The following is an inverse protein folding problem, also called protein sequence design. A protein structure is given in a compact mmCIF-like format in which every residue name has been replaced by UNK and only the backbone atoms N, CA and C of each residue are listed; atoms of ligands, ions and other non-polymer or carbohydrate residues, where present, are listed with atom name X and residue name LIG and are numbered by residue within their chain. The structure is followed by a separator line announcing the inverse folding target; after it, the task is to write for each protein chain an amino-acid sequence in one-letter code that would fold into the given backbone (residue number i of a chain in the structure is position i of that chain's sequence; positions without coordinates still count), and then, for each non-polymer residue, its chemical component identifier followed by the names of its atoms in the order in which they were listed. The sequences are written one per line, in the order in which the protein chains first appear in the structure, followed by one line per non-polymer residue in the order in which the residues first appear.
data_IF_879310181400
#
_entry.id   IF_879310181400
#
_cell.length_a   1.000
_cell.length_b   1.000
_cell.length_c   1.000
_cell.angle_alpha   90.00
_cell.angle_beta   90.00
_cell.angle_gamma   90.00
#
_symmetry.space_group_name_H-M   'P 1'
#
loop_
_entity.id
_entity.type
_entity.pdbx_description
1 polymer ?
#
# COMPACT_ATOMS: atom_id res chain seq x y z
N UNK A 1 -17.73 40.86 14.55
CA UNK A 1 -17.53 40.34 15.83
C UNK A 1 -17.26 38.65 15.94
N UNK A 2 -16.17 38.33 17.02
CA UNK A 2 -16.05 36.68 16.66
C UNK A 2 -16.67 36.64 17.81
N UNK A 3 -17.19 35.08 17.70
CA UNK A 3 -18.04 34.68 18.72
C UNK A 3 -17.30 34.13 20.03
N UNK A 4 -18.19 34.24 21.27
CA UNK A 4 -17.34 33.96 22.63
C UNK A 4 -17.33 32.43 22.36
N UNK A 5 -15.82 32.06 23.39
CA UNK A 5 -15.57 30.59 23.69
C UNK A 5 -16.67 30.03 24.56
N UNK A 6 -17.33 29.28 24.05
CA UNK A 6 -18.58 28.02 24.95
C UNK A 6 -17.78 27.65 25.97
N UNK A 7 -18.27 28.18 26.89
CA UNK A 7 -17.79 27.50 28.61
C UNK A 7 -17.75 25.81 28.23
N UNK A 8 -16.87 25.42 28.82
CA UNK A 8 -16.80 23.74 29.68
C UNK A 8 -17.22 23.91 30.80
N UNK A 9 -18.98 23.07 30.82
CA UNK A 9 -20.00 23.40 31.91
C UNK A 9 -18.89 21.96 32.42
N UNK A 10 -18.71 22.27 33.75
CA UNK A 10 -18.14 21.56 34.97
C UNK A 10 -18.62 19.96 34.59
N UNK A 11 -17.13 19.24 34.67
CA UNK A 11 -17.44 18.04 34.90
C UNK A 11 -18.23 17.72 36.17
N UNK A 12 -19.52 16.81 36.64
CA UNK A 12 -19.70 16.52 37.78
C UNK A 12 -18.57 15.95 38.44
N UNK A 13 -18.73 16.76 40.01
CA UNK A 13 -17.63 16.32 40.12
C UNK A 13 -18.11 14.69 41.47
N UNK A 14 -17.25 13.91 41.47
CA UNK A 14 -17.47 12.78 41.85
C UNK A 14 -18.00 12.82 43.04
N UNK A 15 -18.37 11.74 43.85
CA UNK A 15 -18.49 11.43 45.08
C UNK A 15 -16.80 11.79 45.87
N UNK A 16 -16.78 12.54 46.84
CA UNK A 16 -15.67 12.44 47.67
C UNK A 16 -15.05 10.92 47.69
N UNK A 17 -13.87 11.63 47.29
CA UNK A 17 -12.56 9.67 47.64
C UNK A 17 -12.86 8.89 48.65
N UNK A 18 -13.47 9.71 49.72
CA UNK A 18 -13.43 8.93 50.82
C UNK A 18 -14.67 8.38 51.19
N UNK A 19 -15.59 8.94 50.65
CA UNK A 19 -17.64 8.13 50.11
C UNK A 19 -17.73 7.43 49.34
N UNK A 20 -16.99 7.48 48.25
CA UNK A 20 -17.15 6.71 46.74
C UNK A 20 -17.44 5.07 47.41
N UNK A 21 -18.35 4.66 47.05
CA UNK A 21 -19.09 3.17 46.90
C UNK A 21 -18.31 1.94 46.39
N UNK A 22 -18.36 0.89 46.63
CA UNK A 22 -17.43 -0.24 45.36
C UNK A 22 -18.14 0.04 44.15
N UNK A 23 -19.46 0.28 43.79
CA UNK A 23 -20.30 0.13 42.41
C UNK A 23 -19.13 1.51 41.67
N UNK A 24 -19.50 2.52 42.60
CA UNK A 24 -18.90 3.69 41.58
C UNK A 24 -17.52 3.01 41.27
N UNK A 25 -16.42 2.75 42.30
CA UNK A 25 -15.53 2.66 41.16
C UNK A 25 -14.81 1.69 40.93
N UNK A 26 -16.18 0.59 40.68
CA UNK A 26 -16.11 -0.16 39.39
C UNK A 26 -16.64 0.57 38.21
N UNK A 27 -17.42 0.83 38.28
CA UNK A 27 -17.70 1.88 37.10
C UNK A 27 -16.34 2.82 36.55
N UNK A 28 -15.95 3.44 37.61
CA UNK A 28 -14.91 4.62 37.38
C UNK A 28 -13.26 3.60 36.43
N UNK A 29 -13.28 1.94 37.27
CA UNK A 29 -12.29 1.91 36.73
C UNK A 29 -13.04 0.58 35.34
N UNK A 30 -13.79 0.35 35.09
CA UNK A 30 -14.66 -0.14 33.64
C UNK A 30 -14.06 1.53 32.30
N UNK A 31 -14.75 2.59 33.05
CA UNK A 31 -14.61 3.70 32.44
C UNK A 31 -12.98 3.95 31.72
N UNK A 32 -12.00 4.08 32.59
CA UNK A 32 -10.67 4.16 32.83
C UNK A 32 -10.23 3.04 31.74
N UNK A 33 -10.42 1.95 31.96
CA UNK A 33 -10.52 0.76 30.69
C UNK A 33 -10.83 0.99 29.48
N UNK A 34 -12.24 1.49 29.03
CA UNK A 34 -12.82 1.70 28.02
C UNK A 34 -12.20 2.67 26.92
N UNK A 35 -11.88 4.25 28.42
CA UNK A 35 -11.43 5.35 27.29
C UNK A 35 -10.00 4.97 27.11
N UNK A 36 -9.17 4.19 27.50
CA UNK A 36 -7.96 4.07 27.08
C UNK A 36 -7.72 2.75 25.94
N UNK A 37 -8.71 2.00 25.82
CA UNK A 37 -9.17 0.91 24.73
C UNK A 37 -9.44 2.00 23.36
N UNK A 38 -10.43 3.36 23.90
CA UNK A 38 -10.92 3.69 22.86
C UNK A 38 -10.01 4.90 22.31
N UNK A 39 -8.78 5.32 22.58
CA UNK A 39 -7.51 6.10 22.73
C UNK A 39 -6.82 5.10 22.01
N UNK A 40 -6.13 3.86 21.90
CA UNK A 40 -5.68 2.76 21.51
C UNK A 40 -6.09 2.45 19.95
N UNK A 41 -7.83 2.38 19.93
CA UNK A 41 -8.14 2.41 18.54
C UNK A 41 -7.89 3.43 17.36
N UNK A 42 -8.62 4.21 18.05
CA UNK A 42 -8.21 6.40 17.54
C UNK A 42 -6.84 5.93 16.99
N UNK A 43 -5.80 5.73 17.61
CA UNK A 43 -4.09 5.78 17.31
C UNK A 43 -3.95 4.69 15.77
N UNK A 44 -4.45 3.63 16.54
CA UNK A 44 -4.26 2.39 15.62
C UNK A 44 -4.90 2.76 14.24
N UNK A 45 -6.03 3.07 13.67
CA UNK A 45 -7.08 3.81 12.83
C UNK A 45 -6.08 4.91 12.21
N UNK A 46 -5.35 6.07 12.90
CA UNK A 46 -5.07 6.99 12.44
C UNK A 46 -3.64 6.69 11.71
N UNK A 47 -2.52 6.11 12.22
CA UNK A 47 -1.69 5.29 12.10
C UNK A 47 -2.11 4.76 10.48
N UNK A 48 -2.95 3.59 10.74
CA UNK A 48 -3.14 2.70 9.14
C UNK A 48 -3.53 3.76 8.24
N UNK A 49 -3.90 4.67 8.03
CA UNK A 49 -4.47 5.51 7.16
C UNK A 49 -2.84 6.37 6.75
N UNK A 50 -2.34 6.80 7.47
CA UNK A 50 -1.44 7.30 7.03
C UNK A 50 -0.43 6.38 6.25
N UNK A 51 0.04 5.22 7.07
CA UNK A 51 1.29 4.55 5.89
C UNK A 51 0.49 3.84 5.05
N UNK A 52 -1.10 3.85 5.09
CA UNK A 52 -1.87 3.27 3.28
C UNK A 52 -1.91 4.60 2.30
N UNK A 53 -1.60 5.57 3.22
CA UNK A 53 -1.63 6.82 2.44
C UNK A 53 -0.46 7.12 1.80
N UNK A 54 1.15 6.99 2.08
CA UNK A 54 2.37 6.92 2.04
C UNK A 54 2.43 5.73 1.30
N UNK A 55 2.07 4.77 1.09
CA UNK A 55 2.24 3.69 0.11
C UNK A 55 1.26 4.05 -1.24
N UNK A 56 0.41 4.82 -1.16
CA UNK A 56 -0.54 4.35 -2.50
C UNK A 56 0.29 6.35 -3.39
N UNK A 57 0.64 7.04 -1.96
CA UNK A 57 1.92 8.05 -2.60
C UNK A 57 3.46 7.48 -3.67
N UNK A 58 3.57 6.65 -2.55
CA UNK A 58 5.00 6.50 -3.09
C UNK A 58 5.01 5.07 -4.55
N UNK A 59 3.89 4.40 -4.37
CA UNK A 59 3.17 3.76 -5.80
C UNK A 59 2.78 4.28 -6.76
N UNK A 60 2.24 5.16 -6.81
CA UNK A 60 1.28 5.96 -7.41
C UNK A 60 2.69 7.16 -8.36
N UNK A 61 3.85 7.71 -7.10
CA UNK A 61 4.86 8.19 -8.12
C UNK A 61 5.63 7.02 -9.09
N UNK A 62 5.99 5.87 -8.22
CA UNK A 62 6.46 5.00 -8.81
C UNK A 62 5.98 4.55 -10.29
N UNK A 63 4.72 4.01 -10.12
CA UNK A 63 3.44 3.98 -10.89
C UNK A 63 4.16 5.60 -12.52
N UNK A 64 3.63 6.73 -12.08
CA UNK A 64 4.00 7.85 -12.63
C UNK A 64 5.61 7.73 -14.14
N UNK A 65 6.30 7.95 -13.04
CA UNK A 65 7.92 7.72 -13.26
C UNK A 65 7.83 6.79 -14.12
N UNK A 66 7.39 5.32 -13.71
CA UNK A 66 7.78 3.79 -14.91
C UNK A 66 6.88 4.06 -16.08
N UNK A 67 5.68 4.78 -16.37
CA UNK A 67 5.08 5.14 -17.49
C UNK A 67 6.12 6.06 -18.24
N UNK A 68 6.20 7.26 -17.65
CA UNK A 68 6.80 8.09 -18.52
C UNK A 68 8.22 7.35 -19.20
N UNK A 69 9.50 6.91 -18.17
CA UNK A 69 10.41 6.23 -18.70
C UNK A 69 10.31 5.50 -19.47
N UNK A 70 8.85 4.60 -19.40
CA UNK A 70 8.64 3.09 -20.46
C UNK A 70 8.30 3.87 -22.08
N UNK A 71 7.45 4.94 -22.01
CA UNK A 71 6.94 5.68 -22.87
C UNK A 71 8.05 5.88 -24.20
N UNK A 72 9.17 6.96 -22.95
CA UNK A 72 10.37 7.44 -23.87
C UNK A 72 11.34 6.06 -24.10
N UNK A 73 11.23 4.84 -23.58
CA UNK A 73 12.57 3.89 -23.85
C UNK A 73 13.20 3.49 -25.79
N UNK A 74 13.74 3.32 -26.16
CA UNK A 74 14.41 2.52 -26.82
C UNK A 74 13.77 0.84 -26.90
N UNK A 75 13.40 0.24 -27.81
CA UNK A 75 13.25 -1.37 -27.19
C UNK A 75 14.66 -1.76 -26.86
N UNK A 76 15.63 -1.42 -27.06
CA UNK A 76 17.11 -2.00 -26.57
C UNK A 76 16.98 -1.97 -25.00
N UNK A 77 16.42 -0.84 -24.29
CA UNK A 77 16.41 -0.61 -23.23
C UNK A 77 15.49 -0.68 -22.27
N UNK A 78 14.77 -1.33 -22.48
CA UNK A 78 13.13 -1.53 -22.27
C UNK A 78 13.62 -2.83 -20.73
N UNK A 79 14.71 -3.67 -20.98
CA UNK A 79 14.67 -4.44 -20.65
C UNK A 79 15.58 -4.38 -19.24
N UNK A 80 16.92 -3.61 -19.56
CA UNK A 80 17.11 -3.08 -18.56
C UNK A 80 16.32 -2.38 -17.57
N UNK A 81 16.01 -0.89 -18.08
CA UNK A 81 14.65 0.17 -17.28
C UNK A 81 13.92 -0.75 -16.15
N UNK A 82 13.41 -1.89 -17.06
CA UNK A 82 12.35 -3.24 -15.83
C UNK A 82 12.95 -3.70 -14.60
N UNK A 83 14.01 -3.89 -15.34
CA UNK A 83 15.01 -4.25 -13.68
C UNK A 83 15.29 -3.54 -13.06
N UNK A 84 15.54 -1.82 -13.16
CA UNK A 84 16.09 -0.72 -12.67
C UNK A 84 14.68 -0.21 -11.98
N UNK A 85 13.51 -0.33 -12.42
CA UNK A 85 12.33 -0.14 -11.33
C UNK A 85 11.85 -0.96 -10.64
N UNK A 86 12.55 -2.53 -11.33
CA UNK A 86 12.00 -3.16 -9.91
C UNK A 86 13.05 -3.38 -9.25
N UNK A 87 14.18 -3.03 -8.70
CA UNK A 87 14.73 -2.30 -7.47
C UNK A 87 14.26 -1.06 -6.80
N UNK A 88 13.57 -0.13 -7.75
CA UNK A 88 13.48 1.02 -7.17
C UNK A 88 12.32 0.65 -6.49
N UNK A 89 11.05 -0.08 -7.04
CA UNK A 89 10.23 -0.72 -6.49
C UNK A 89 10.28 -1.59 -5.01
N UNK A 90 11.34 -2.30 -4.99
CA UNK A 90 11.68 -3.17 -3.85
C UNK A 90 12.40 -2.36 -2.71
N UNK A 91 12.90 -1.29 -3.33
CA UNK A 91 13.51 -0.17 -2.50
C UNK A 91 12.45 0.80 -1.74
N UNK A 92 11.35 1.04 -2.26
CA UNK A 92 10.75 2.31 -2.23
C UNK A 92 9.59 1.34 -1.09
N UNK A 93 9.23 0.17 -1.41
CA UNK A 93 8.71 -0.89 -0.44
C UNK A 93 9.23 -1.31 0.61
N UNK A 94 10.60 -1.33 0.69
CA UNK A 94 11.27 -1.85 1.98
C UNK A 94 11.31 -0.26 2.64
N UNK A 95 11.72 0.82 2.07
CA UNK A 95 11.85 1.78 2.90
C UNK A 95 10.34 2.33 3.73
N UNK A 96 9.17 2.06 2.96
CA UNK A 96 7.51 2.72 3.18
C UNK A 96 7.65 1.22 4.66
N UNK A 97 7.88 0.27 4.55
CA UNK A 97 7.55 -0.96 5.39
C UNK A 97 8.53 -0.25 6.93
N UNK A 98 9.53 -0.11 6.54
CA UNK A 98 10.87 0.13 8.02
C UNK A 98 9.79 1.20 8.64
N UNK A 99 9.58 2.43 7.55
CA UNK A 99 8.92 3.64 8.67
C UNK A 99 7.70 3.30 8.79
N UNK A 100 6.70 1.91 8.45
CA UNK A 100 5.46 1.82 9.75
C UNK A 100 6.12 0.77 10.67
N UNK A 101 7.34 0.17 10.50
CA UNK A 101 7.73 -0.84 11.49
C UNK A 101 8.13 0.64 13.15
N UNK A 102 9.12 1.62 12.56
CA UNK A 102 9.59 2.69 13.13
C UNK A 102 8.18 3.47 13.74
N UNK A 103 6.97 3.58 13.36
CA UNK A 103 6.01 4.17 13.74
C UNK A 103 5.00 3.17 14.74
N UNK A 104 5.15 1.73 14.84
CA UNK A 104 4.38 0.64 15.46
C UNK A 104 5.12 0.48 16.17
N UNK A 105 6.29 0.70 16.46
CA UNK A 105 7.31 0.45 17.58
C UNK A 105 7.31 1.66 18.66
N UNK A 106 7.18 3.64 17.96
CA UNK A 106 6.84 4.17 18.73
C UNK A 106 5.19 4.63 19.11
N UNK A 107 4.17 3.46 18.74
CA UNK A 107 3.03 3.42 19.18
C UNK A 107 3.23 3.04 20.22
N UNK A 108 3.96 1.29 20.02
CA UNK A 108 3.68 0.44 21.19
C UNK A 108 4.27 0.94 22.41
N UNK A 109 5.87 2.20 22.21
CA UNK A 109 6.20 2.35 23.19
C UNK A 109 5.72 3.90 24.00
N UNK A 110 4.71 4.25 23.28
CA UNK A 110 3.95 5.52 23.98
C UNK A 110 2.65 4.82 24.72
N UNK A 111 2.33 3.48 24.79
CA UNK A 111 1.52 3.07 25.46
C UNK A 111 1.93 2.18 26.43
N UNK A 112 3.01 1.28 26.09
CA UNK A 112 3.70 0.67 27.40
C UNK A 112 4.94 1.36 28.03
N UNK A 113 5.50 2.17 27.09
CA UNK A 113 6.63 2.78 27.75
C UNK A 113 8.12 2.60 26.79
N UNK A 114 9.20 2.52 27.28
CA UNK A 114 10.47 2.66 26.39
C UNK A 114 11.03 0.86 26.93
N UNK A 115 10.23 0.54 27.52
CA UNK A 115 11.08 -0.83 28.23
C UNK A 115 10.09 -1.83 27.21
N UNK A 116 9.35 -1.63 26.00
CA UNK A 116 8.10 -2.33 26.14
C UNK A 116 8.48 -3.64 24.54
N UNK A 117 8.07 -4.73 24.84
CA UNK A 117 9.12 -5.44 23.39
C UNK A 117 8.78 -5.00 22.24
N UNK A 118 10.03 -4.85 21.41
CA UNK A 118 9.56 -4.67 19.66
C UNK A 118 8.94 -5.84 19.04
N UNK A 119 8.22 -5.16 18.17
CA UNK A 119 7.05 -6.16 17.09
C UNK A 119 7.68 -7.23 16.19
N UNK A 120 7.00 -7.93 16.10
CA UNK A 120 7.31 -9.13 14.70
C UNK A 120 7.98 -8.51 13.80
N UNK A 121 9.08 -8.30 13.43
CA UNK A 121 9.41 -8.23 11.91
C UNK A 121 9.19 -9.01 10.74
N UNK A 122 7.82 -8.55 9.92
CA UNK A 122 7.83 -9.24 8.62
C UNK A 122 8.81 -8.44 7.58
N UNK A 123 9.08 -9.76 7.05
CA UNK A 123 10.00 -9.32 5.50
C UNK A 123 8.91 -8.19 4.35
N UNK A 124 9.80 -7.59 3.77
CA UNK A 124 8.80 -6.47 2.92
C UNK A 124 8.89 -7.66 1.85
N UNK A 125 7.73 -7.21 0.82
CA UNK A 125 7.20 -8.21 -0.20
C UNK A 125 8.20 -7.76 -1.39
N UNK A 126 8.57 -8.28 -2.40
CA UNK A 126 8.88 -8.19 -3.71
C UNK A 126 8.02 -7.77 -4.77
N UNK A 127 8.58 -7.02 -5.59
CA UNK A 127 7.98 -6.58 -6.70
C UNK A 127 7.65 -8.07 -7.70
N UNK A 128 8.67 -9.01 -7.80
CA UNK A 128 9.31 -9.95 -8.89
C UNK A 128 8.42 -9.25 -10.50
N UNK A 129 8.77 -8.08 -10.65
CA UNK A 129 9.39 -7.39 -11.48
C UNK A 129 9.93 -8.39 -12.67
N UNK A 130 9.47 -8.49 -13.98
CA UNK A 130 9.83 -9.57 -14.60
C UNK A 130 9.94 -9.04 -16.32
N UNK A 131 11.04 -8.59 -17.33
CA UNK A 131 10.56 -8.39 -18.68
C UNK A 131 9.74 -8.74 -19.13
N UNK A 132 8.53 -8.76 -19.48
CA UNK A 132 7.51 -9.03 -20.25
C UNK A 132 7.88 -9.31 -21.66
N UNK A 133 8.17 -10.70 -21.96
CA UNK A 133 8.38 -10.97 -23.53
C UNK A 133 7.07 -11.29 -24.13
N UNK A 134 6.77 -10.01 -25.52
CA UNK A 134 5.79 -10.91 -26.25
C UNK A 134 5.09 -11.99 -26.66
N UNK A 135 4.02 -12.45 -27.11
CA UNK A 135 3.58 -13.68 -27.68
C UNK A 135 4.08 -13.40 -28.74
N UNK A 136 5.12 -14.34 -29.53
CA UNK A 136 5.56 -14.26 -30.93
C UNK A 136 4.47 -14.43 -32.28
N UNK A 137 3.47 -13.47 -32.16
CA UNK A 137 2.39 -14.34 -33.64
C UNK A 137 3.15 -14.01 -34.69
N UNK A 138 4.37 -15.28 -35.31
CA UNK A 138 4.89 -14.80 -36.61
C UNK A 138 4.05 -15.60 -37.83
N UNK A 139 2.88 -16.06 -37.21
CA UNK A 139 1.25 -16.03 -38.72
C UNK A 139 1.56 -14.43 -38.85
N UNK A 140 0.73 -13.63 -37.90
CA UNK A 140 0.44 -12.62 -38.10
C UNK A 140 1.11 -11.55 -38.77
N UNK A 141 2.36 -11.69 -38.52
CA UNK A 141 3.24 -10.87 -39.24
C UNK A 141 3.80 -11.41 -40.35
N UNK A 142 3.56 -12.62 -40.62
CA UNK A 142 3.94 -12.67 -42.22
C UNK A 142 2.81 -12.56 -43.01
N UNK A 143 1.34 -12.09 -42.43
CA UNK A 143 0.39 -11.94 -43.58
C UNK A 143 0.35 -10.33 -43.74
N UNK A 144 0.76 -9.72 -42.58
CA UNK A 144 0.94 -8.11 -43.16
C UNK A 144 2.18 -8.28 -44.22
N UNK A 145 3.04 -8.94 -43.96
CA UNK A 145 4.13 -8.88 -44.67
C UNK A 145 3.91 -9.25 -46.36
N UNK A 146 3.23 -10.31 -46.17
CA UNK A 146 2.56 -10.76 -47.82
C UNK A 146 1.53 -9.28 -48.27
N UNK A 147 0.40 -9.56 -46.91
CA UNK A 147 -0.83 -8.04 -47.51
C UNK A 147 0.74 -6.74 -48.20
N UNK A 148 1.58 -6.64 -47.70
CA UNK A 148 2.44 -5.25 -47.73
C UNK A 148 2.85 -5.84 -49.05
N UNK A 149 3.42 -6.80 -49.36
CA UNK A 149 4.10 -7.04 -50.65
C UNK A 149 3.26 -6.84 -51.52
N UNK A 150 2.07 -7.26 -51.40
CA UNK A 150 0.31 -7.22 -52.55
C UNK A 150 0.37 -5.91 -52.69
N UNK A 151 0.43 -5.19 -51.94
CA UNK A 151 0.09 -3.41 -51.82
C UNK A 151 0.89 -2.74 -52.26
N UNK A 152 2.34 -2.80 -52.45
CA UNK A 152 3.47 -2.36 -52.91
C UNK A 152 3.20 -2.16 -54.39
N UNK A 153 2.89 -3.52 -55.24
CA UNK A 153 2.67 -3.76 -56.45
C UNK A 153 1.97 -3.20 -57.06
N UNK A 154 0.58 -2.32 -56.40
CA UNK A 154 -0.27 -1.29 -56.91
C UNK A 154 -0.26 0.17 -56.38
N UNK A 155 0.50 0.14 -55.75
CA UNK A 155 0.66 1.74 -55.51
C UNK A 155 1.97 1.89 -56.72
N UNK A 156 2.82 1.03 -57.07
CA UNK A 156 3.88 1.39 -58.12
C UNK A 156 3.55 1.53 -59.57
N UNK A 157 2.60 1.04 -59.84
CA UNK A 157 1.46 1.15 -61.07
C UNK A 157 0.86 2.38 -61.23
N UNK A 158 0.56 3.06 -59.90
CA UNK A 158 -0.08 4.47 -60.48
C UNK A 158 0.99 5.81 -60.24
N UNK A 159 1.89 5.58 -59.66
CA UNK A 159 2.95 6.64 -59.51
C UNK A 159 4.24 6.22 -60.78
N UNK A 160 4.01 5.38 -61.64
CA UNK A 160 4.77 4.92 -62.76
C UNK A 160 4.10 4.86 -63.89
N UNK A 161 2.51 5.71 -63.58
CA UNK A 161 2.12 5.48 -65.26
C UNK A 161 2.44 6.80 -66.33
N UNK A 162 3.44 7.69 -65.76
CA UNK A 162 3.89 8.97 -66.72
C UNK A 162 5.57 8.19 -67.01
N UNK A 163 5.95 7.41 -67.07
CA UNK A 163 7.32 6.70 -67.24
C UNK A 163 6.97 5.58 -68.19
N UNK A 164 6.27 5.18 -68.61
CA UNK A 164 5.81 4.30 -69.65
C UNK A 164 5.98 4.19 -71.00
N UNK A 165 6.32 5.30 -71.77
CA UNK A 165 6.86 5.94 -72.63
C UNK A 165 8.12 5.50 -72.92
N UNK A 166 8.92 5.15 -71.83
CA UNK A 166 10.34 4.74 -72.43
C UNK A 166 10.84 3.54 -72.08
N UNK A 167 11.20 3.02 -73.55
CA UNK A 167 11.49 2.09 -73.77
C UNK A 167 12.84 0.78 -73.25
N UNK A 168 12.34 0.32 -71.93
CA UNK A 168 13.52 -0.03 -71.08
C UNK A 168 13.34 0.42 -69.71
N UNK A 169 12.83 1.32 -69.23
CA UNK A 169 12.27 1.47 -67.89
C UNK A 169 12.23 0.72 -67.19
N UNK A 170 10.90 -0.08 -67.68
CA UNK A 170 10.49 -1.27 -66.65
C UNK A 170 11.09 -2.26 -66.12
N UNK A 171 12.27 -2.53 -66.75
CA UNK A 171 13.01 -3.30 -66.20
C UNK A 171 13.78 -2.71 -64.80
N UNK A 172 14.09 -1.67 -64.89
CA UNK A 172 14.44 -0.95 -63.60
C UNK A 172 12.96 -0.19 -62.53
N UNK A 173 12.04 -0.45 -62.83
CA UNK A 173 10.63 0.18 -62.25
C UNK A 173 10.55 -0.88 -61.62
N UNK A 174 10.16 -2.15 -62.06
CA UNK A 174 9.47 -2.90 -60.88
C UNK A 174 10.11 -3.29 -59.93
N UNK A 175 11.54 -3.93 -59.82
CA UNK A 175 12.29 -4.12 -59.00
C UNK A 175 12.35 -3.07 -57.60
N UNK A 176 12.60 -1.98 -58.01
CA UNK A 176 12.50 -0.93 -57.89
C UNK A 176 10.72 -0.37 -56.61
N UNK A 177 10.27 -0.72 -57.23
CA UNK A 177 8.78 -0.54 -56.68
C UNK A 177 8.86 -1.55 -55.57
N UNK A 178 8.91 -2.52 -55.93
CA UNK A 178 8.99 -4.17 -55.10
C UNK A 178 10.00 -3.97 -53.89
N UNK A 179 11.02 -3.45 -53.67
CA UNK A 179 11.71 -2.73 -52.84
C UNK A 179 11.34 -1.75 -51.95
N UNK A 180 10.53 -1.08 -52.51
CA UNK A 180 9.96 0.12 -51.61
C UNK A 180 8.89 -0.45 -50.73
N UNK A 181 7.69 -1.25 -51.53
CA UNK A 181 7.11 -2.02 -50.77
C UNK A 181 7.16 -2.97 -49.77
N UNK A 182 8.44 -3.34 -50.04
CA UNK A 182 9.15 -4.33 -48.68
C UNK A 182 9.42 -3.56 -47.73
N UNK A 183 10.64 -2.51 -48.15
CA UNK A 183 10.66 -1.49 -47.28
C UNK A 183 9.57 -0.85 -46.38
N UNK A 184 8.32 -0.56 -46.79
CA UNK A 184 7.47 0.16 -46.22
C UNK A 184 6.65 -0.76 -45.23
N UNK A 185 6.57 -2.26 -46.28
CA UNK A 185 5.91 -3.57 -44.69
C UNK A 185 6.94 -3.62 -43.83
N UNK A 186 7.98 -3.45 -43.82
CA UNK A 186 9.07 -3.76 -43.02
C UNK A 186 9.12 -2.78 -41.69
N UNK A 187 8.97 -1.61 -42.07
CA UNK A 187 8.98 -0.62 -41.33
C UNK A 187 7.67 -0.24 -40.33
N UNK A 188 6.25 -0.92 -40.95
CA UNK A 188 5.11 -0.87 -40.79
C UNK A 188 4.95 -2.17 -39.57
N UNK A 189 5.32 -2.98 -39.84
CA UNK A 189 5.37 -4.51 -38.85
C UNK A 189 6.61 -3.77 -37.69
N UNK A 190 7.57 -3.46 -38.35
CA UNK A 190 8.82 -2.60 -37.20
C UNK A 190 7.93 -1.68 -36.06
N UNK A 191 7.32 -0.96 -36.26
CA UNK A 191 6.45 0.01 -36.13
C UNK A 191 5.54 -0.26 -34.90
N UNK A 192 4.84 -1.12 -35.42
CA UNK A 192 3.53 -1.76 -35.04
C UNK A 192 3.64 -2.73 -33.50
N UNK A 193 5.38 -3.81 -34.16
CA UNK A 193 5.54 -4.49 -32.87
C UNK A 193 6.11 -3.92 -32.03
N UNK A 194 6.72 -3.16 -32.39
CA UNK A 194 7.39 -1.50 -31.00
C UNK A 194 6.43 -0.98 -30.13
N UNK A 195 5.45 -0.72 -31.04
CA UNK A 195 3.80 -0.16 -30.01
C UNK A 195 3.20 -1.46 -28.93
N UNK A 196 2.73 -2.79 -29.91
CA UNK A 196 2.19 -3.41 -29.21
C UNK A 196 3.13 -4.22 -27.66
N UNK A 197 4.81 -3.99 -27.84
CA UNK A 197 5.79 -4.54 -26.85
C UNK A 197 5.35 -3.45 -25.68
N UNK A 198 5.49 -2.01 -26.31
CA UNK A 198 5.55 -0.63 -25.36
C UNK A 198 4.23 -1.02 -24.63
N UNK A 199 3.15 -1.27 -24.90
CA UNK A 199 1.60 -1.41 -24.37
C UNK A 199 1.33 -2.29 -23.34
N UNK A 200 2.14 -3.66 -24.14
CA UNK A 200 2.20 -4.51 -23.15
C UNK A 200 2.59 -4.77 -21.97
N UNK A 201 4.34 -4.50 -22.23
CA UNK A 201 5.16 -3.75 -20.99
C UNK A 201 5.03 -2.75 -20.15
N UNK A 202 4.16 -1.79 -20.58
CA UNK A 202 3.29 -0.84 -19.61
C UNK A 202 2.64 -1.23 -18.55
N UNK A 203 1.52 -1.85 -19.35
CA UNK A 203 0.18 -3.04 -18.98
C UNK A 203 0.91 -4.01 -17.75
N UNK A 204 1.69 -4.90 -18.03
CA UNK A 204 2.46 -5.61 -17.35
C UNK A 204 3.05 -5.12 -15.95
N UNK A 205 3.74 -4.07 -15.85
CA UNK A 205 4.28 -3.29 -15.01
C UNK A 205 3.21 -2.64 -14.20
N UNK A 206 2.16 -2.62 -14.62
CA UNK A 206 1.33 -1.48 -13.76
C UNK A 206 0.56 -2.52 -13.35
N UNK A 207 -0.07 -3.78 -13.66
CA UNK A 207 -0.83 -5.04 -13.09
C UNK A 207 0.35 -5.64 -11.86
N UNK A 208 2.07 -5.66 -12.15
CA UNK A 208 2.49 -6.26 -10.85
C UNK A 208 2.69 -5.03 -10.11
N UNK A 209 2.83 -3.42 -10.01
CA UNK A 209 2.50 -2.64 -9.29
C UNK A 209 1.59 -2.86 -8.25
N UNK A 210 0.48 -3.04 -8.98
CA UNK A 210 -0.97 -2.86 -8.31
C UNK A 210 -0.63 -4.58 -7.57
N UNK A 211 -0.62 -5.34 -7.88
CA UNK A 211 -0.16 -6.82 -7.41
C UNK A 211 0.82 -6.34 -5.96
N UNK A 212 1.84 -5.64 -6.17
CA UNK A 212 3.20 -5.52 -4.94
C UNK A 212 2.42 -4.73 -4.10
N UNK A 213 1.45 -3.61 -4.48
CA UNK A 213 0.78 -2.24 -3.13
C UNK A 213 -0.14 -3.65 -2.75
N UNK A 214 -0.95 -4.87 -3.14
CA UNK A 214 -1.65 -5.33 -2.48
C UNK A 214 -1.42 -5.72 -1.52
N UNK A 215 -0.09 -6.67 -1.98
CA UNK A 215 0.60 -7.72 -1.10
C UNK A 215 1.60 -6.26 0.18
N UNK A 216 1.74 -5.51 -0.42
CA UNK A 216 2.25 -4.63 0.87
C UNK A 216 0.94 -4.18 1.58
N UNK A 217 -0.02 -3.81 1.51
CA UNK A 217 -1.33 -3.70 2.16
C UNK A 217 -1.68 -4.51 3.06
N UNK A 218 -1.20 -5.81 2.47
CA UNK A 218 -1.87 -6.88 3.61
C UNK A 218 0.01 -6.93 4.59
N UNK A 219 0.58 -6.79 3.90
CA UNK A 219 1.74 -6.68 4.82
C UNK A 219 1.51 -6.17 5.98
N UNK A 220 1.31 -4.81 5.81
CA UNK A 220 0.91 -3.61 6.64
C UNK A 220 0.18 -3.71 7.61
N UNK A 221 -0.63 -4.32 7.24
CA UNK A 221 -2.19 -4.73 7.88
C UNK A 221 -1.62 -6.06 9.51
N UNK A 222 -0.61 -6.98 9.10
CA UNK A 222 -0.70 -7.82 9.71
C UNK A 222 0.66 -7.44 10.62
N UNK A 223 1.63 -5.91 10.59
CA UNK A 223 2.47 -5.57 11.52
C UNK A 223 1.81 -4.54 11.84
N UNK A 224 0.52 -3.63 12.01
CA UNK A 224 -0.25 -2.98 12.57
C UNK A 224 -1.41 -3.81 13.67
N UNK A 225 -1.50 -4.91 13.39
CA UNK A 225 -1.72 -5.83 13.86
C UNK A 225 -1.27 -6.59 15.29
N UNK A 226 0.05 -6.83 14.84
CA UNK A 226 0.85 -7.16 16.24
C UNK A 226 1.34 -6.24 17.07
N UNK A 227 1.46 -5.30 16.29
CA UNK A 227 1.49 -4.22 17.34
C UNK A 227 0.52 -3.74 18.16
N UNK A 228 -0.50 -3.94 18.08
CA UNK A 228 -1.94 -3.71 19.20
C UNK A 228 -2.21 -4.63 19.81
N UNK A 229 -2.17 -6.32 19.23
CA UNK A 229 -2.07 -6.89 19.78
C UNK A 229 -0.81 -7.12 21.26
N UNK A 230 0.34 -6.86 20.70
CA UNK A 230 1.14 -6.72 22.08
C UNK A 230 0.92 -4.83 22.66
N UNK A 231 0.17 -4.22 22.57
CA UNK A 231 -0.04 -3.08 23.61
C UNK A 231 -1.43 -3.64 24.00
N UNK A 232 -2.05 -4.75 23.64
CA UNK A 232 -3.39 -5.20 24.25
C UNK A 232 -3.22 -6.21 24.98
N UNK A 233 -1.88 -6.82 24.95
CA UNK A 233 -1.29 -7.79 25.71
C UNK A 233 -0.50 -7.90 27.29
N UNK A 234 0.09 -6.31 26.79
CA UNK A 234 0.78 -5.46 28.02
C UNK A 234 -0.55 -4.42 29.04
N UNK A 235 -1.74 -4.51 28.14
CA UNK A 235 -2.59 -4.00 28.88
C UNK A 235 -3.06 -5.05 29.95
N UNK A 236 -3.71 -6.16 29.82
CA UNK A 236 -3.28 -7.54 30.06
C UNK A 236 -2.91 -7.36 31.44
N UNK A 237 -1.52 -7.42 31.55
CA UNK A 237 -0.56 -7.49 32.13
C UNK A 237 -0.21 -6.05 32.95
N UNK A 238 -0.18 -4.94 32.56
CA UNK A 238 -0.20 -4.09 33.35
C UNK A 238 -1.65 -2.87 32.90
N UNK A 239 -2.29 -3.32 33.73
CA UNK A 239 -3.24 -1.86 33.73
C UNK A 239 -2.87 -0.29 33.68
N UNK A 240 -2.10 -0.15 34.29
CA UNK A 240 -1.33 1.10 34.86
C UNK A 240 -2.16 1.83 35.78
N UNK A 241 -1.59 2.88 36.15
CA UNK A 241 -1.27 3.44 37.70
C UNK A 241 -2.86 3.61 38.02
N UNK A 242 -3.28 4.24 36.93
CA UNK A 242 -4.93 4.61 37.44
C UNK A 242 -5.90 3.86 37.80
N UNK A 243 -5.71 2.59 37.20
CA UNK A 243 -6.68 1.21 37.28
C UNK A 243 -5.75 0.84 38.25
N UNK A 244 -4.57 0.48 38.96
CA UNK A 244 -3.67 0.01 40.24
C UNK A 244 -4.41 0.43 40.94
N UNK A 245 -4.37 1.81 41.19
CA UNK A 245 -4.95 2.74 42.44
C UNK A 245 -6.51 2.30 42.69
N UNK A 246 -7.36 2.37 41.36
CA UNK A 246 -8.58 2.03 41.63
C UNK A 246 -9.24 0.45 41.96
N UNK A 247 -7.80 -0.32 41.58
CA UNK A 247 -8.02 -1.70 42.24
C UNK A 247 -7.37 -2.21 43.58
N UNK A 248 -6.39 -0.84 44.32
CA UNK A 248 -6.33 -0.96 45.53
C UNK A 248 -7.33 -0.07 46.47
N UNK A 249 -8.03 0.43 46.13
CA UNK A 249 -9.40 1.15 46.69
C UNK A 249 -10.17 0.22 46.64
N UNK A 250 -10.85 -0.24 45.77
CA UNK A 250 -11.63 -1.52 45.88
C UNK A 250 -11.58 -2.56 46.86
N UNK A 251 -10.19 -3.27 47.01
CA UNK A 251 -9.96 -3.94 47.23
C UNK A 251 -10.13 -3.77 49.27
N UNK A 252 -9.36 -2.80 49.09
CA UNK A 252 -9.76 -1.59 50.78
C UNK A 252 -11.04 -1.68 51.32
N UNK A 253 -11.93 -1.01 50.00
CA UNK A 253 -13.40 -1.06 50.94
C UNK A 253 -13.80 -2.46 51.16
N UNK A 254 -13.99 -3.41 49.98
CA UNK A 254 -14.02 -4.44 50.79
C UNK A 254 -13.79 -5.48 51.84
N UNK A 255 -12.59 -4.93 52.51
CA UNK A 255 -12.07 -5.25 53.64
C UNK A 255 -12.81 -4.79 54.58
N UNK A 256 -13.22 -3.50 54.48
CA UNK A 256 -13.31 -2.23 55.65
C UNK A 256 -15.13 -3.18 55.29
N UNK A 257 -15.80 -3.26 54.49
CA UNK A 257 -17.26 -3.96 55.07
C UNK A 257 -17.26 -5.06 55.39
N UNK A 258 -16.35 -6.37 54.98
CA UNK A 258 -16.09 -7.19 55.16
C UNK A 258 -15.92 -7.31 56.96
N UNK A 259 -14.88 -6.54 57.55
CA UNK A 259 -14.73 -6.64 59.04
C UNK A 259 -16.33 -6.03 59.60
N UNK A 260 -16.90 -4.97 58.70
CA UNK A 260 -17.96 -4.26 59.57
C UNK A 260 -19.26 -5.09 59.86
N UNK A 261 -19.39 -5.98 59.04
CA UNK A 261 -20.39 -7.17 59.02
C UNK A 261 -19.89 -8.60 59.46
N UNK A 262 -18.85 -8.39 60.13
CA UNK A 262 -18.39 -9.44 61.22
C UNK A 262 -18.21 -8.79 62.36
N UNK A 263 -18.05 -7.68 62.72
CA UNK A 263 -18.68 -6.62 63.99
C UNK A 263 -20.36 -7.00 64.21
N UNK A 264 -21.19 -6.92 63.54
CA UNK A 264 -22.27 -6.61 63.69
C UNK A 264 -22.53 -8.17 64.06
N UNK A 265 -22.56 -9.09 63.03
CA UNK A 265 -22.59 -10.47 63.34
C UNK A 265 -21.93 -10.83 64.38
N UNK A 266 -20.64 -10.82 64.72
CA UNK A 266 -20.56 -10.93 66.31
C UNK A 266 -21.13 -10.25 67.63
N UNK A 267 -21.64 -9.26 67.74
CA UNK A 267 -22.44 -8.19 68.50
C UNK A 267 -23.67 -9.12 69.00
N UNK A 268 -24.29 -9.71 68.27
CA UNK A 268 -25.55 -10.57 68.49
C UNK A 268 -25.53 -12.35 68.76
N UNK A 269 -24.35 -11.94 69.78
CA UNK A 269 -24.65 -13.40 70.93
C UNK A 269 -24.97 -12.73 72.20
N UNK A 270 -26.39 -13.49 72.53
CA UNK A 270 -26.43 -12.88 74.04
C UNK A 270 -25.90 -13.33 74.81
#
# INVERSE_FOLDING_TARGET
GPPAPGGRAPRPAGPDPATATVDWLLARRTEAITTRSQALRQDVQALRMEVVQDLHRSVRDLGGRAREELAAAPRSRVDALVHRLAADADAAVAATVARADRRADALVARHLGPTAPAGPRIPAPKSGLTPGRPPRNTGEEMLVMITGAAGGTGVGRMLLAPLAEVPGAAALVIPLALLCGVALGWVTVTVRRTQTLRTHTVAAVGDRLAALRAETEQSLGSRILAAEATITDGFAHDPGPRVTDLDRRIRRRRSEQAARSHTIAGGTSP
#
